data_IF_266176692948
#
_entry.id   IF_266176692948
#
_cell.length_a   1.000
_cell.length_b   1.000
_cell.length_c   1.000
_cell.angle_alpha   90.00
_cell.angle_beta   90.00
_cell.angle_gamma   90.00
#
_symmetry.space_group_name_H-M   'P 1'
#
loop_
_entity.id
_entity.type
_entity.pdbx_description
1 polymer ?
#
# COMPACT_ATOMS: atom_id res chain seq x y z
N UNK A 1 -1.71 3.83 46.38
CA UNK A 1 -0.93 2.79 46.27
C UNK A 1 -1.43 1.45 45.36
N UNK A 2 -1.22 0.61 44.85
CA UNK A 2 -2.21 -0.29 43.72
C UNK A 2 -2.00 -1.66 44.30
N UNK A 3 -3.47 -2.26 44.71
CA UNK A 3 -3.11 -3.84 45.32
C UNK A 3 -3.34 -4.36 43.93
N UNK A 4 -2.62 -5.63 43.33
CA UNK A 4 -3.37 -6.56 42.30
C UNK A 4 -3.67 -7.68 42.53
N UNK A 5 -4.45 -8.70 42.48
CA UNK A 5 -4.55 -9.98 42.56
C UNK A 5 -5.39 -10.61 41.62
N UNK A 6 -5.24 -11.77 41.56
CA UNK A 6 -6.20 -12.84 40.79
C UNK A 6 -7.32 -13.20 41.56
N UNK A 7 -8.21 -13.59 41.09
CA UNK A 7 -9.41 -14.52 41.79
C UNK A 7 -10.64 -14.79 40.50
N UNK A 8 -11.15 -15.80 40.45
CA UNK A 8 -12.24 -15.69 40.03
C UNK A 8 -12.33 -15.44 38.56
N UNK A 9 -11.22 -15.88 37.63
CA UNK A 9 -10.39 -15.76 36.51
C UNK A 9 -10.67 -14.30 35.84
N UNK A 10 -10.48 -13.68 36.80
CA UNK A 10 -9.96 -12.26 36.08
C UNK A 10 -8.82 -11.34 37.22
N UNK A 11 -8.24 -10.70 36.50
CA UNK A 11 -6.85 -9.52 37.67
C UNK A 11 -7.58 -8.73 38.08
N UNK A 12 -8.06 -8.63 39.37
CA UNK A 12 -8.44 -7.11 39.88
C UNK A 12 -7.33 -6.53 40.33
N UNK A 13 -7.18 -5.30 39.88
CA UNK A 13 -6.58 -4.23 39.88
C UNK A 13 -7.29 -2.72 41.06
N UNK A 14 -6.71 -2.75 42.43
CA UNK A 14 -7.74 -2.07 42.77
C UNK A 14 -6.61 -0.45 43.28
N UNK A 15 -7.01 0.65 42.83
CA UNK A 15 -5.99 1.66 42.73
C UNK A 15 -6.74 2.81 43.85
N UNK A 16 -5.87 3.21 44.87
CA UNK A 16 -6.43 4.06 45.70
C UNK A 16 -5.58 5.07 45.92
N UNK A 17 -6.24 6.45 45.47
CA UNK A 17 -5.67 7.53 44.84
C UNK A 17 -6.44 8.64 46.57
N UNK A 18 -5.35 9.19 47.44
CA UNK A 18 -6.14 10.24 48.34
C UNK A 18 -6.95 11.63 47.30
N UNK A 19 -6.46 11.61 45.80
CA UNK A 19 -7.01 13.00 45.33
C UNK A 19 -8.18 12.83 44.76
N UNK A 20 -8.25 11.52 44.31
CA UNK A 20 -9.64 10.81 43.24
C UNK A 20 -10.23 9.96 43.76
N UNK A 21 -10.22 9.31 44.73
CA UNK A 21 -10.56 8.28 45.43
C UNK A 21 -10.50 6.88 44.74
N UNK A 22 -11.05 5.58 45.33
CA UNK A 22 -10.98 4.72 44.87
C UNK A 22 -11.28 4.14 43.45
N UNK A 23 -10.93 3.13 42.63
CA UNK A 23 -10.39 2.81 41.36
C UNK A 23 -10.44 1.18 41.60
N UNK A 24 -11.67 0.70 40.78
CA UNK A 24 -11.40 -0.84 40.46
C UNK A 24 -11.59 -1.04 39.11
N UNK A 25 -10.18 -1.78 38.67
CA UNK A 25 -9.90 -2.51 37.08
C UNK A 25 -10.05 -4.00 37.40
N UNK A 26 -11.33 -4.46 36.28
CA UNK A 26 -11.25 -5.97 36.35
C UNK A 26 -11.14 -6.28 34.33
N UNK A 27 -9.75 -7.17 34.68
CA UNK A 27 -9.25 -7.76 33.62
C UNK A 27 -9.56 -9.19 33.42
N UNK A 28 -10.73 -9.87 32.52
CA UNK A 28 -10.69 -10.99 32.43
C UNK A 28 -9.59 -11.99 31.69
N UNK A 29 -9.05 -12.87 32.75
CA UNK A 29 -7.83 -13.57 32.06
C UNK A 29 -8.03 -14.22 30.56
N UNK A 30 -9.31 -14.44 30.55
CA UNK A 30 -9.59 -14.72 28.94
C UNK A 30 -9.28 -13.73 27.92
N UNK A 31 -9.64 -12.47 28.27
CA UNK A 31 -8.92 -11.45 27.27
C UNK A 31 -7.65 -11.18 27.12
N UNK A 32 -7.05 -11.36 28.43
CA UNK A 32 -5.74 -11.48 28.51
C UNK A 32 -4.69 -12.54 27.37
N UNK A 33 -5.30 -13.71 27.64
CA UNK A 33 -5.34 -14.96 26.86
C UNK A 33 -5.46 -14.64 25.41
N UNK A 34 -6.80 -14.16 25.25
CA UNK A 34 -6.59 -13.88 23.87
C UNK A 34 -5.66 -12.61 23.26
N UNK A 35 -5.56 -11.83 23.90
CA UNK A 35 -4.35 -10.26 23.23
C UNK A 35 -3.01 -11.20 23.03
N UNK A 36 -2.52 -12.22 24.18
CA UNK A 36 -1.28 -13.21 24.21
C UNK A 36 -1.60 -13.77 22.49
N UNK A 37 -2.55 -14.68 22.19
CA UNK A 37 -2.70 -15.15 21.02
C UNK A 37 -2.78 -13.89 20.06
N UNK A 38 -3.28 -12.92 20.02
CA UNK A 38 -3.05 -12.32 18.62
C UNK A 38 -1.45 -11.32 18.45
N UNK A 39 -0.95 -10.96 19.40
CA UNK A 39 0.79 -11.15 19.52
C UNK A 39 1.71 -12.14 18.54
N UNK A 40 0.98 -13.27 18.75
CA UNK A 40 1.60 -14.55 17.96
C UNK A 40 1.46 -13.99 16.45
N UNK A 41 0.37 -13.93 16.53
CA UNK A 41 -0.38 -13.81 15.08
C UNK A 41 0.63 -12.70 14.03
N UNK A 42 0.64 -11.67 15.06
CA UNK A 42 1.35 -10.03 13.78
C UNK A 42 2.61 -10.68 13.78
N UNK A 43 3.50 -12.41 14.21
CA UNK A 43 4.30 -12.35 13.36
C UNK A 43 3.98 -13.00 11.73
N UNK A 44 2.65 -13.59 11.29
CA UNK A 44 2.25 -14.65 10.16
C UNK A 44 1.68 -13.41 9.44
N UNK A 45 1.85 -11.92 9.67
CA UNK A 45 1.18 -11.05 8.47
C UNK A 45 2.32 -10.58 7.32
N UNK A 46 3.47 -11.79 6.75
CA UNK A 46 3.89 -11.84 6.14
C UNK A 46 3.14 -11.45 4.58
N UNK A 47 3.47 -11.07 3.90
CA UNK A 47 3.12 -11.25 2.18
C UNK A 47 2.93 -12.75 2.08
N UNK A 48 2.54 -13.00 0.95
CA UNK A 48 2.66 -14.57 0.61
C UNK A 48 3.21 -13.65 -0.58
N UNK A 49 4.05 -14.59 -1.05
CA UNK A 49 4.30 -14.70 -2.55
C UNK A 49 3.44 -15.57 -3.42
N UNK A 50 2.37 -14.91 -4.34
CA UNK A 50 1.34 -15.49 -5.12
C UNK A 50 2.04 -16.36 -6.18
N UNK A 51 1.82 -17.23 -6.35
CA UNK A 51 2.47 -18.60 -7.19
C UNK A 51 1.54 -18.28 -8.42
N UNK A 52 0.63 -17.62 -8.29
CA UNK A 52 -0.34 -16.70 -9.65
C UNK A 52 -1.28 -15.70 -8.80
N UNK A 53 -1.53 -14.96 -10.02
CA UNK A 53 -2.61 -13.52 -9.16
C UNK A 53 -3.75 -14.42 -9.03
N UNK A 54 -4.32 -14.13 -7.52
CA UNK A 54 -5.52 -14.42 -7.39
C UNK A 54 -6.74 -13.68 -8.44
N UNK A 55 -7.94 -14.45 -8.92
CA UNK A 55 -8.72 -13.74 -9.49
C UNK A 55 -10.33 -14.40 -9.10
N UNK A 56 -10.78 -13.10 -9.14
CA UNK A 56 -12.19 -13.20 -8.60
C UNK A 56 -13.75 -12.40 -9.76
N UNK A 57 -14.75 -12.89 -9.26
CA UNK A 57 -15.64 -12.52 -10.53
C UNK A 57 -15.77 -10.98 -10.22
N UNK A 58 -16.14 -9.77 -11.48
CA UNK A 58 -16.56 -8.71 -11.07
C UNK A 58 -18.02 -8.93 -10.02
N UNK A 59 -19.22 -9.56 -10.69
CA UNK A 59 -20.34 -9.46 -10.49
C UNK A 59 -20.53 -10.01 -8.59
N UNK A 60 -19.55 -11.36 -8.11
CA UNK A 60 -19.45 -11.83 -6.45
C UNK A 60 -18.72 -10.45 -5.91
N UNK A 61 -18.13 -9.65 -6.44
CA UNK A 61 -17.45 -8.85 -5.35
C UNK A 61 -18.60 -7.55 -5.67
N UNK A 62 -19.55 -7.16 -5.94
CA UNK A 62 -20.75 -6.52 -6.15
C UNK A 62 -21.72 -6.88 -5.59
N UNK A 63 -21.73 -7.91 -5.75
CA UNK A 63 -22.96 -8.33 -4.67
C UNK A 63 -22.94 -8.78 -3.77
N UNK A 64 -21.61 -9.28 -3.17
CA UNK A 64 -21.33 -10.21 -1.92
C UNK A 64 -19.87 -9.99 -1.18
N UNK A 65 -21.05 -9.58 0.34
CA UNK A 65 -20.10 -8.94 1.02
C UNK A 65 -18.84 -9.99 1.29
N UNK A 66 -19.42 -11.31 1.37
CA UNK A 66 -18.03 -12.35 1.32
C UNK A 66 -17.00 -12.77 0.24
N UNK A 67 -17.44 -12.04 -1.07
CA UNK A 67 -16.53 -11.86 -1.81
C UNK A 67 -15.98 -10.83 -2.00
N UNK A 68 -16.39 -9.51 -1.28
CA UNK A 68 -15.32 -7.76 -1.27
C UNK A 68 -14.61 -8.38 -0.34
N UNK A 69 -14.99 -9.23 0.88
CA UNK A 69 -13.69 -9.62 2.38
C UNK A 69 -12.98 -10.72 1.47
N UNK A 70 -12.90 -11.20 1.00
CA UNK A 70 -12.32 -12.36 0.11
C UNK A 70 -11.32 -11.17 -1.20
N UNK A 71 -11.82 -10.16 -1.51
CA UNK A 71 -11.18 -9.37 -2.26
C UNK A 71 -10.09 -8.53 -1.72
N UNK A 72 -10.65 -7.93 -0.41
CA UNK A 72 -9.84 -7.03 0.17
C UNK A 72 -8.60 -8.46 1.47
N UNK A 73 -8.31 -9.54 1.21
CA UNK A 73 -8.28 -10.18 1.83
C UNK A 73 -6.71 -10.64 0.85
N UNK A 74 -7.32 -11.11 0.05
CA UNK A 74 -6.50 -11.50 -1.46
C UNK A 74 -5.13 -9.84 -1.24
N UNK A 75 -5.73 -8.62 -1.81
CA UNK A 75 -4.87 -7.77 -1.43
C UNK A 75 -4.17 -7.88 -0.53
N UNK A 76 -4.67 -7.69 1.13
CA UNK A 76 -3.73 -7.85 1.98
C UNK A 76 -2.87 -8.90 2.13
N UNK A 77 -2.79 -10.25 1.75
CA UNK A 77 -1.94 -11.70 1.11
C UNK A 77 -1.32 -11.74 0.62
N UNK A 78 -1.43 -10.96 -0.94
CA UNK A 78 -1.02 -11.10 -2.10
C UNK A 78 -0.47 -9.86 -2.38
N UNK A 79 -0.88 -8.77 -1.86
CA UNK A 79 -0.21 -7.53 -2.60
C UNK A 79 -1.39 -7.42 -4.35
N UNK A 80 -2.08 -7.92 -4.64
CA UNK A 80 -3.03 -8.38 -5.72
C UNK A 80 -3.72 -9.32 -6.13
N UNK A 81 -4.70 -8.39 -6.70
CA UNK A 81 -6.51 -10.00 -7.23
C UNK A 81 -6.77 -9.28 -8.53
N UNK A 82 -6.83 -9.87 -9.42
CA UNK A 82 -7.20 -9.63 -10.76
C UNK A 82 -9.21 -9.59 -10.45
N UNK A 83 -9.96 -8.72 -10.63
CA UNK A 83 -11.24 -8.70 -11.07
C UNK A 83 -11.73 -8.68 -12.38
N UNK A 84 -12.07 -10.03 -12.88
CA UNK A 84 -11.99 -10.77 -14.48
C UNK A 84 -13.98 -10.26 -14.67
N UNK A 85 -14.49 -10.27 -16.24
CA UNK A 85 -15.73 -9.96 -16.38
C UNK A 85 -16.60 -8.50 -15.86
N UNK A 86 -15.47 -7.79 -15.73
CA UNK A 86 -16.38 -6.42 -15.62
C UNK A 86 -16.40 -5.64 -16.71
N UNK A 87 -17.53 -4.76 -16.47
CA UNK A 87 -17.71 -4.31 -17.83
C UNK A 87 -17.18 -3.62 -18.23
N UNK A 88 -17.29 -2.88 -19.91
CA UNK A 88 -16.74 -2.22 -20.17
C UNK A 88 -16.85 -0.79 -20.56
N UNK A 89 -17.06 -0.28 -19.24
CA UNK A 89 -17.21 1.35 -18.63
C UNK A 89 -16.71 1.72 -17.35
N UNK A 90 -16.53 3.07 -17.68
CA UNK A 90 -15.67 4.03 -16.87
C UNK A 90 -16.35 4.06 -15.38
N UNK A 91 -17.60 3.93 -15.51
CA UNK A 91 -18.42 3.76 -14.23
C UNK A 91 -18.14 2.51 -13.00
N UNK A 92 -17.24 1.40 -13.69
CA UNK A 92 -16.74 0.14 -12.85
C UNK A 92 -16.07 0.61 -11.50
N UNK A 93 -14.67 1.40 -11.31
CA UNK A 93 -13.85 1.91 -10.38
C UNK A 93 -14.65 2.80 -9.71
N UNK A 94 -15.48 3.30 -9.27
CA UNK A 94 -16.60 3.83 -9.00
C UNK A 94 -17.60 3.19 -7.80
N UNK A 95 -18.31 2.07 -8.28
CA UNK A 95 -18.44 1.18 -7.89
C UNK A 95 -17.97 0.25 -6.95
N UNK A 96 -16.56 -0.44 -7.57
CA UNK A 96 -15.67 -0.99 -6.74
C UNK A 96 -14.90 0.02 -5.87
N UNK A 97 -14.23 0.97 -5.68
CA UNK A 97 -14.25 2.10 -5.02
C UNK A 97 -15.24 1.98 -4.02
N UNK A 98 -17.01 2.34 -4.09
CA UNK A 98 -17.41 2.73 -2.48
C UNK A 98 -17.60 1.18 -1.99
N UNK A 99 -17.06 -0.01 -2.30
CA UNK A 99 -16.49 -0.67 -1.20
C UNK A 99 -15.74 -0.29 -0.20
N UNK A 100 -15.42 0.38 -0.14
CA UNK A 100 -13.68 1.35 0.55
C UNK A 100 -14.47 2.58 0.93
N UNK A 101 -13.62 2.44 2.16
CA UNK A 101 -14.17 3.47 3.32
C UNK A 101 -13.27 5.43 2.48
N UNK A 102 -12.86 5.28 1.83
CA UNK A 102 -11.82 6.52 1.25
C UNK A 102 -11.20 6.54 -0.19
N UNK A 103 -11.29 7.42 -0.96
CA UNK A 103 -10.75 7.83 -1.68
C UNK A 103 -9.66 8.86 -1.96
N UNK A 104 -8.03 8.76 -2.18
CA UNK A 104 -7.15 9.82 -1.63
C UNK A 104 -6.95 10.46 -3.26
N UNK A 105 -7.77 11.79 -2.99
CA UNK A 105 -8.03 12.48 -4.25
C UNK A 105 -6.34 13.01 -4.95
N UNK A 106 -6.05 12.92 -6.27
CA UNK A 106 -4.97 13.47 -6.73
C UNK A 106 -4.71 13.99 -7.66
N UNK A 107 -3.51 14.89 -7.87
CA UNK A 107 -3.46 15.76 -9.15
C UNK A 107 -4.30 15.30 -10.25
N UNK A 108 -4.56 14.46 -10.43
CA UNK A 108 -4.87 13.80 -11.43
C UNK A 108 -6.59 13.35 -11.33
N UNK A 109 -7.05 13.68 -10.60
CA UNK A 109 -8.08 13.35 -10.12
C UNK A 109 -8.48 12.31 -9.22
N UNK A 110 -9.77 11.94 -9.33
CA UNK A 110 -10.17 10.42 -8.33
C UNK A 110 -10.51 9.38 -9.36
N UNK A 111 -10.87 9.83 -10.81
CA UNK A 111 -10.40 8.50 -11.64
C UNK A 111 -10.47 8.98 -13.18
N UNK A 112 -8.45 9.45 -13.51
CA UNK A 112 -8.00 9.79 -14.34
C UNK A 112 -8.13 8.72 -15.94
N UNK A 113 -8.78 8.74 -17.04
CA UNK A 113 -8.56 8.04 -18.04
C UNK A 113 -7.43 7.98 -18.41
N UNK A 114 -6.73 6.58 -18.94
CA UNK A 114 -5.09 6.78 -19.35
C UNK A 114 -5.41 5.99 -20.56
N UNK A 115 -4.66 6.89 -21.52
CA UNK A 115 -4.58 6.51 -22.73
C UNK A 115 -3.17 7.35 -23.73
N UNK A 116 -2.94 6.69 -24.49
CA UNK A 116 -1.56 7.86 -25.20
C UNK A 116 -1.80 9.07 -25.43
N UNK A 117 -1.45 9.97 -25.28
CA UNK A 117 -1.31 11.21 -25.75
C UNK A 117 -0.03 11.74 -26.47
N UNK A 118 -0.26 12.70 -27.60
CA UNK A 118 0.37 13.03 -28.52
C UNK A 118 1.61 14.16 -27.85
N UNK A 119 1.54 14.98 -26.31
CA UNK A 119 2.83 15.23 -26.13
C UNK A 119 2.71 15.12 -24.20
N UNK A 120 2.72 13.77 -23.72
CA UNK A 120 2.10 13.59 -22.52
C UNK A 120 3.17 14.19 -21.15
N UNK A 121 2.66 14.47 -20.35
CA UNK A 121 3.55 15.12 -19.23
C UNK A 121 4.03 14.44 -18.33
N UNK A 122 3.50 13.22 -18.55
CA UNK A 122 3.46 11.92 -17.20
C UNK A 122 4.14 10.70 -18.68
N UNK A 123 4.78 10.00 -17.68
CA UNK A 123 5.29 8.74 -18.84
C UNK A 123 3.99 7.62 -18.99
N UNK A 124 3.16 7.69 -17.77
CA UNK A 124 1.74 7.31 -17.53
C UNK A 124 0.75 7.32 -19.22
N UNK A 125 1.42 8.41 -19.58
CA UNK A 125 0.08 9.03 -21.14
C UNK A 125 0.84 8.78 -22.13
N UNK A 126 1.84 7.99 -22.60
CA UNK A 126 2.78 7.77 -23.50
C UNK A 126 2.90 6.13 -23.90
N UNK A 127 3.13 6.04 -24.95
CA UNK A 127 3.25 4.70 -25.58
C UNK A 127 4.81 4.08 -25.17
N UNK A 128 5.49 4.43 -24.52
CA UNK A 128 6.79 4.08 -23.95
C UNK A 128 6.64 2.69 -22.76
N UNK A 129 7.25 1.48 -22.90
CA UNK A 129 7.45 1.09 -21.71
C UNK A 129 8.19 1.16 -20.64
N UNK A 130 7.02 1.31 -19.48
CA UNK A 130 6.67 1.50 -17.53
C UNK A 130 7.55 0.38 -17.44
N UNK A 131 9.14 0.54 -16.65
CA UNK A 131 9.35 -0.46 -15.86
C UNK A 131 8.89 -0.18 -15.15
N UNK A 132 9.23 -1.82 -13.66
CA UNK A 132 8.96 -1.41 -12.52
C UNK A 132 9.05 -0.58 -11.74
N UNK A 133 7.84 0.69 -11.07
CA UNK A 133 7.92 1.44 -10.18
C UNK A 133 6.45 1.40 -9.32
N UNK A 134 6.59 2.49 -8.54
CA UNK A 134 5.27 2.65 -7.76
C UNK A 134 5.03 4.11 -7.63
N UNK A 135 3.59 4.40 -7.94
CA UNK A 135 3.16 5.41 -8.29
C UNK A 135 3.40 6.55 -7.20
N UNK A 136 3.22 7.63 -7.52
CA UNK A 136 3.09 8.91 -6.82
C UNK A 136 3.90 9.00 -5.50
N UNK A 137 5.26 8.93 -5.63
CA UNK A 137 6.07 8.78 -4.43
C UNK A 137 6.60 9.69 -3.93
N UNK A 138 6.53 11.05 -4.65
CA UNK A 138 6.10 12.36 -4.41
C UNK A 138 5.31 13.17 -3.22
N UNK A 139 4.13 12.25 -3.21
CA UNK A 139 3.20 12.31 -1.78
C UNK A 139 3.49 11.74 -0.59
N UNK A 140 3.50 12.81 0.63
CA UNK A 140 4.10 12.38 1.51
C UNK A 140 3.41 11.11 2.13
N UNK A 141 1.90 10.72 1.79
CA UNK A 141 1.49 9.33 1.87
C UNK A 141 1.31 9.04 0.44
N UNK A 142 2.01 7.83 -0.51
CA UNK A 142 1.68 7.38 -1.86
C UNK A 142 0.15 6.55 -1.38
N UNK A 143 -0.45 6.09 -2.57
CA UNK A 143 -1.67 5.43 -2.18
C UNK A 143 -1.06 4.08 -1.75
N UNK A 144 -2.00 3.50 -0.63
CA UNK A 144 -1.51 2.10 -0.50
C UNK A 144 -2.43 1.02 -1.00
N UNK A 145 -3.39 1.51 -1.94
CA UNK A 145 -3.87 0.47 -3.54
C UNK A 145 -4.43 0.70 -4.01
N UNK A 146 -4.13 0.50 -5.41
CA UNK A 146 -3.99 1.31 -6.98
C UNK A 146 -4.61 0.59 -7.41
N UNK A 147 -6.19 0.76 -8.07
CA UNK A 147 -6.93 -0.04 -8.84
C UNK A 147 -6.92 0.36 -10.46
N UNK A 148 -6.55 -0.58 -11.51
CA UNK A 148 -6.65 -0.17 -13.24
C UNK A 148 -7.80 -1.27 -13.48
N UNK A 149 -8.43 -0.72 -14.23
CA UNK A 149 -9.97 -0.91 -15.12
C UNK A 149 -9.59 -0.82 -16.63
N UNK A 150 -9.40 -1.61 -17.21
CA UNK A 150 -9.08 -1.71 -19.21
C UNK A 150 -10.84 -1.82 -19.15
N UNK A 151 -10.75 -0.61 -19.69
CA UNK A 151 -12.02 0.18 -21.00
C UNK A 151 -11.99 -0.28 -22.44
N UNK A 152 -10.79 -0.42 -22.72
CA UNK A 152 -10.67 -0.31 -23.73
C UNK A 152 -8.74 -1.18 -23.81
N UNK A 153 -9.25 -1.85 -24.91
CA UNK A 153 -7.82 -3.00 -26.11
C UNK A 153 -8.35 -2.68 -27.61
N UNK A 154 -7.31 -1.97 -28.06
CA UNK A 154 -7.80 -2.50 -29.83
C UNK A 154 -7.05 -3.33 -30.39
N UNK A 155 -7.68 -4.19 -31.21
CA UNK A 155 -6.91 -5.16 -32.21
C UNK A 155 -5.66 -5.00 -32.66
N UNK A 156 -4.93 -3.68 -32.87
CA UNK A 156 -3.81 -3.36 -33.22
C UNK A 156 -2.98 -2.76 -32.47
N UNK A 157 -3.38 -2.91 -31.32
CA UNK A 157 -2.23 -3.04 -30.01
C UNK A 157 -1.25 -4.06 -30.52
N UNK A 158 -0.33 -3.84 -30.24
CA UNK A 158 0.74 -4.84 -30.36
C UNK A 158 1.63 -4.55 -28.88
N UNK A 159 2.14 -5.32 -27.76
CA UNK A 159 2.06 -5.12 -26.55
C UNK A 159 1.33 -4.74 -25.36
N UNK A 160 1.53 -3.88 -24.28
CA UNK A 160 0.92 -3.10 -23.47
C UNK A 160 0.09 -4.14 -22.58
N UNK A 161 1.14 -5.58 -21.95
CA UNK A 161 1.26 -6.17 -21.00
C UNK A 161 0.95 -5.76 -19.77
N UNK A 162 0.39 -5.66 -19.10
CA UNK A 162 0.81 -5.56 -17.39
C UNK A 162 1.82 -6.57 -16.78
N UNK A 163 3.19 -6.31 -16.34
CA UNK A 163 4.04 -6.84 -15.34
C UNK A 163 3.87 -6.56 -14.00
N UNK A 164 4.20 -7.54 -12.80
CA UNK A 164 3.94 -7.22 -11.60
C UNK A 164 5.66 -7.99 -11.21
N UNK A 165 5.94 -7.32 -9.62
CA UNK A 165 7.03 -7.69 -9.34
C UNK A 165 7.10 -7.53 -7.61
N UNK A 166 6.80 -8.68 -6.67
CA UNK A 166 6.60 -8.61 -5.64
C UNK A 166 8.46 -8.28 -5.39
N UNK A 167 8.48 -7.01 -4.45
CA UNK A 167 10.01 -6.62 -4.09
C UNK A 167 9.94 -7.51 -2.86
N UNK A 168 9.51 -7.48 -2.05
CA UNK A 168 9.72 -8.39 -0.38
C UNK A 168 11.08 -9.25 -1.09
N UNK A 169 10.42 -10.66 -1.29
CA UNK A 169 11.66 -11.82 -1.50
C UNK A 169 12.75 -11.43 -2.35
N UNK A 170 12.45 -10.61 -3.21
CA UNK A 170 14.00 -9.87 -3.78
C UNK A 170 14.65 -9.27 -3.16
N UNK A 171 14.20 -8.24 -2.29
CA UNK A 171 14.72 -7.30 -0.80
C UNK A 171 15.20 -8.85 0.47
N UNK A 172 14.91 -9.27 0.38
CA UNK A 172 15.38 -10.57 1.42
C UNK A 172 16.48 -11.32 1.59
N UNK A 173 16.16 -11.68 -0.29
CA UNK A 173 17.47 -12.36 -1.11
C UNK A 173 18.55 -11.12 -1.14
N UNK A 174 18.43 -10.14 -1.43
CA UNK A 174 19.47 -8.91 -1.56
C UNK A 174 19.91 -8.82 0.37
N UNK A 175 19.33 -8.96 0.90
CA UNK A 175 19.83 -8.77 2.58
C UNK A 175 20.56 -9.92 3.02
N UNK A 176 20.32 -11.15 2.44
CA UNK A 176 21.06 -12.26 2.68
C UNK A 176 22.26 -12.12 2.32
N UNK A 177 21.92 -12.13 0.26
CA UNK A 177 23.74 -12.05 -0.10
C UNK A 177 24.62 -11.11 -0.69
N UNK A 178 23.90 -10.06 -0.26
CA UNK A 178 24.29 -8.75 -0.51
C UNK A 178 24.18 -7.35 0.76
N UNK A 179 24.30 -7.50 2.23
CA UNK A 179 23.50 -7.07 3.21
C UNK A 179 24.10 -5.19 3.13
N UNK A 180 25.85 -4.89 2.24
CA UNK A 180 26.00 -3.73 2.27
C UNK A 180 25.24 -2.80 1.21
N UNK A 181 24.44 -4.13 0.22
CA UNK A 181 23.43 -3.03 -0.30
C UNK A 181 22.45 -2.43 0.06
N UNK A 182 21.42 -3.71 0.64
CA UNK A 182 20.29 -3.80 1.48
C UNK A 182 20.39 -2.08 2.72
N UNK A 183 21.91 -2.43 2.87
CA UNK A 183 22.05 -1.04 3.89
C UNK A 183 21.75 -0.20 3.38
N UNK A 184 22.58 0.02 2.34
CA UNK A 184 22.34 1.18 1.13
C UNK A 184 20.81 1.77 1.00
N UNK A 185 20.57 0.67 0.60
CA UNK A 185 18.71 1.22 0.22
C UNK A 185 17.87 1.62 1.20
N UNK A 186 18.11 1.17 2.39
CA UNK A 186 17.33 1.46 4.14
C UNK A 186 17.86 2.52 4.43
N UNK A 187 19.09 3.26 3.58
CA UNK A 187 19.46 4.43 4.74
C UNK A 187 19.84 5.54 3.76
N UNK A 188 20.00 5.16 2.54
CA UNK A 188 20.40 6.42 1.78
C UNK A 188 19.20 7.02 1.11
N UNK A 189 18.55 8.48 1.45
CA UNK A 189 17.79 8.92 0.74
C UNK A 189 17.69 8.92 -0.59
N UNK A 190 16.17 9.26 -1.00
CA UNK A 190 16.44 9.69 -2.59
C UNK A 190 14.98 10.53 -2.47
N UNK A 191 15.12 11.58 -3.49
CA UNK A 191 14.24 12.57 -3.55
C UNK A 191 13.24 12.12 -4.75
N UNK A 192 11.83 11.80 -4.51
CA UNK A 192 11.02 12.02 -5.90
C UNK A 192 10.05 13.14 -5.82
N UNK A 193 10.05 13.63 -6.92
CA UNK A 193 9.65 15.02 -7.33
C UNK A 193 8.66 14.58 -8.21
N UNK A 194 7.42 15.75 -8.55
CA UNK A 194 6.99 16.71 -9.57
C UNK A 194 6.18 17.58 -9.81
N UNK A 195 7.11 18.13 -10.98
CA UNK A 195 6.94 19.67 -11.32
C UNK A 195 5.68 19.67 -12.44
N UNK A 196 5.05 19.98 -12.45
CA UNK A 196 3.78 20.91 -12.81
C UNK A 196 3.37 21.83 -12.94
N UNK A 197 3.60 22.54 -14.13
CA UNK A 197 3.41 24.24 -14.11
C UNK A 197 2.52 24.68 -14.86
N UNK A 198 1.42 24.06 -15.40
CA UNK A 198 0.12 24.24 -16.46
C UNK A 198 1.10 24.55 -17.54
N UNK A 199 0.53 23.05 -18.81
CA UNK A 199 0.90 22.54 -19.69
C UNK A 199 -0.66 22.61 -20.45
N UNK A 200 -1.83 21.89 -20.04
CA UNK A 200 -3.26 21.96 -20.06
C UNK A 200 -3.94 21.47 -18.96
N UNK A 201 -5.25 22.14 -19.66
CA UNK A 201 -6.43 22.32 -17.94
C UNK A 201 -7.01 20.94 -17.42
N UNK A 202 -6.45 19.80 -18.10
CA UNK A 202 -6.49 18.90 -17.12
C UNK A 202 -6.18 18.02 -16.04
N UNK A 203 -4.58 18.91 -15.88
CA UNK A 203 -4.29 18.18 -14.66
C UNK A 203 -3.90 19.24 -13.45
N UNK A 204 -4.31 19.29 -12.35
CA UNK A 204 -3.90 20.07 -11.29
C UNK A 204 -2.85 20.55 -11.14
N UNK A 205 -2.27 22.07 -11.07
CA UNK A 205 -0.37 22.00 -11.03
C UNK A 205 0.25 21.64 -9.71
N UNK A 206 1.13 21.37 -9.83
CA UNK A 206 1.35 20.93 -8.47
C UNK A 206 3.38 20.97 -9.05
N UNK A 207 4.15 21.20 -7.38
CA UNK A 207 5.61 21.49 -7.14
C UNK A 207 5.79 20.75 -5.96
N UNK A 208 5.70 19.05 -5.75
CA UNK A 208 5.92 18.24 -4.87
C UNK A 208 7.42 17.55 -5.22
N UNK A 209 8.15 17.58 -3.80
CA UNK A 209 9.28 16.75 -3.61
C UNK A 209 9.17 16.38 -2.65
N UNK A 210 9.96 15.01 -2.12
CA UNK A 210 10.40 14.44 -1.04
C UNK A 210 11.14 13.17 -0.84
N UNK A 211 12.12 13.56 -0.01
CA UNK A 211 13.13 12.40 0.16
C UNK A 211 13.08 11.28 0.95
N UNK A 212 13.39 9.93 0.79
CA UNK A 212 12.83 8.55 1.44
C UNK A 212 13.87 7.92 1.30
N UNK A 213 14.08 6.94 1.52
CA UNK A 213 14.89 5.47 1.34
C UNK A 213 14.14 4.76 0.22
N UNK A 214 14.58 3.94 -0.85
CA UNK A 214 14.26 3.15 -1.56
C UNK A 214 13.51 1.88 -0.82
N UNK A 215 14.12 1.64 0.68
CA UNK A 215 13.24 0.57 1.49
C UNK A 215 13.20 0.93 2.92
N UNK A 216 11.77 0.95 3.60
CA UNK A 216 11.89 1.29 4.95
C UNK A 216 11.28 0.62 5.68
N UNK A 217 12.37 0.57 6.69
CA UNK A 217 12.22 -0.97 7.63
C UNK A 217 11.06 -0.40 9.10
N UNK A 218 10.37 -1.49 9.41
CA UNK A 218 9.44 -1.41 10.60
C UNK A 218 10.51 -1.28 11.61
N UNK A 219 9.88 -1.17 12.98
CA UNK A 219 10.43 -0.93 14.59
C UNK A 219 11.44 -2.50 14.38
N UNK A 220 11.05 -3.53 14.38
CA UNK A 220 11.56 -4.92 14.35
C UNK A 220 12.46 -5.09 12.99
N UNK A 221 12.83 -4.35 11.93
CA UNK A 221 13.95 -4.58 11.09
C UNK A 221 13.28 -5.00 9.82
N UNK A 222 11.99 -5.42 9.76
CA UNK A 222 11.25 -6.01 8.39
C UNK A 222 10.70 -5.00 7.12
N UNK A 223 11.05 -5.27 5.99
CA UNK A 223 10.29 -4.73 5.50
C UNK A 223 9.17 -4.03 5.64
N UNK A 224 9.04 -2.54 5.83
CA UNK A 224 7.48 -2.30 5.63
C UNK A 224 6.77 -1.19 4.58
N UNK A 225 7.77 -0.68 3.79
CA UNK A 225 7.75 -0.09 2.23
C UNK A 225 8.92 -0.04 1.48
N UNK A 226 8.31 -0.04 0.14
CA UNK A 226 9.09 0.10 -1.09
C UNK A 226 8.98 1.26 -1.54
N UNK A 227 10.21 2.26 -1.98
CA UNK A 227 9.88 3.54 -3.12
C UNK A 227 10.77 3.14 -4.31
N UNK A 228 10.13 2.70 -5.10
CA UNK A 228 11.10 2.27 -6.18
C UNK A 228 10.05 3.35 -7.54
N UNK A 229 10.64 4.40 -7.61
CA UNK A 229 10.25 5.22 -9.04
C UNK A 229 11.64 5.53 -9.85
N UNK A 230 11.77 5.22 -10.70
CA UNK A 230 13.17 5.92 -11.48
C UNK A 230 12.58 6.63 -12.43
N UNK A 231 11.53 6.96 -12.99
CA UNK A 231 10.82 7.99 -13.79
C UNK A 231 11.05 9.63 -13.10
N UNK A 232 10.68 9.41 -11.50
CA UNK A 232 10.29 10.35 -10.88
C UNK A 232 11.60 11.14 -9.90
N UNK A 233 12.50 10.23 -10.03
CA UNK A 233 13.36 10.02 -8.85
C UNK A 233 14.49 11.17 -9.45
N UNK A 234 14.63 12.43 -8.47
CA UNK A 234 15.87 12.80 -8.78
C UNK A 234 17.55 12.18 -8.57
N UNK A 235 18.20 12.83 -9.17
CA UNK A 235 19.84 12.44 -8.79
C UNK A 235 20.08 12.44 -7.39
N UNK A 236 20.89 11.28 -6.82
CA UNK A 236 20.80 11.33 -5.61
C UNK A 236 22.56 12.52 -5.28
N UNK A 237 22.06 13.10 -4.19
CA UNK A 237 22.87 14.62 -4.10
C UNK A 237 24.04 13.53 -3.63
N UNK A 238 25.30 13.81 -3.78
CA UNK A 238 26.37 13.22 -3.01
C UNK A 238 27.01 13.96 -1.83
N UNK A 239 26.12 14.86 -1.28
CA UNK A 239 26.15 15.62 0.23
C UNK A 239 25.15 14.60 1.07
N UNK A 240 24.32 14.01 0.58
CA UNK A 240 23.70 12.75 1.71
C UNK A 240 24.39 11.51 1.94
N UNK A 241 25.07 11.36 1.50
CA UNK A 241 26.02 10.13 1.39
C UNK A 241 27.44 10.04 2.62
#
# INVERSE_FOLDING_TARGET
>A
MALCYVENDVIRINWNSPNFGSHEGIIPLQWLKNLHMKQELHKDSKPLVAASIPVLEYSDVIDSDVHTYQWIRNLNYFGICLIDNAPITTDVLEKLVGKFPHVQPTTYGNYPLLYAKDDPTDLGFSTSNLHFHQDLLYYESPPGIELFHCVRRDSCVVGGENIFLDFYPVLEELRQEAPQYFEVLTKVPVSFQRRHYMKNDVETPSDMSISRPHVQLDRYGEVAAVNWNTHHQEPVMLDDL
#
